data_IF_489530130606
#
_entry.id   IF_489530130606
#
_cell.length_a   1.000
_cell.length_b   1.000
_cell.length_c   1.000
_cell.angle_alpha   90.00
_cell.angle_beta   90.00
_cell.angle_gamma   90.00
#
_symmetry.space_group_name_H-M   'P 1'
#
loop_
_entity.id
_entity.type
_entity.pdbx_description
1 polymer ?
#
# COMPACT_ATOMS: atom_id res chain seq x y z
N UNK A 1 5.75 29.69 -35.79
CA UNK A 1 5.01 30.71 -34.88
C UNK A 1 5.33 30.32 -33.53
N UNK A 2 5.87 29.41 -32.98
CA UNK A 2 5.98 29.10 -31.55
C UNK A 2 7.92 30.08 -31.41
N UNK A 3 8.79 29.94 -32.32
CA UNK A 3 9.86 30.55 -32.66
C UNK A 3 9.73 32.01 -32.29
N UNK A 4 8.88 32.57 -32.90
CA UNK A 4 8.65 33.56 -32.36
C UNK A 4 8.09 33.87 -31.41
N UNK A 5 6.83 33.36 -30.95
CA UNK A 5 6.61 33.49 -29.32
C UNK A 5 7.23 33.14 -28.11
N UNK A 6 8.48 32.79 -28.41
CA UNK A 6 9.46 32.46 -27.29
C UNK A 6 10.25 33.67 -27.46
N UNK A 7 10.75 34.00 -28.32
CA UNK A 7 11.81 35.21 -28.47
C UNK A 7 10.88 36.43 -27.71
N UNK A 8 9.43 36.86 -27.62
CA UNK A 8 8.83 38.15 -27.16
C UNK A 8 8.05 37.52 -25.70
N UNK A 9 8.96 36.40 -25.18
CA UNK A 9 8.52 36.08 -23.84
C UNK A 9 7.15 35.86 -23.51
N UNK A 10 6.23 35.71 -24.39
CA UNK A 10 4.79 35.53 -24.81
C UNK A 10 4.64 33.88 -23.96
N UNK A 11 4.34 33.84 -22.75
CA UNK A 11 3.86 32.51 -22.15
C UNK A 11 2.52 32.19 -22.35
N UNK A 12 2.19 30.84 -22.91
CA UNK A 12 0.71 30.54 -23.36
C UNK A 12 0.06 29.83 -22.04
N UNK A 13 1.33 28.92 -21.26
CA UNK A 13 1.20 28.15 -19.85
C UNK A 13 1.44 29.54 -18.47
N UNK A 14 0.34 29.77 -18.55
CA UNK A 14 0.16 31.26 -16.80
C UNK A 14 0.00 30.52 -15.66
N UNK A 15 -0.92 28.95 -15.18
CA UNK A 15 -1.39 28.43 -14.45
C UNK A 15 -1.36 27.18 -14.89
N UNK A 16 -1.15 26.15 -13.76
CA UNK A 16 -1.59 24.66 -14.03
C UNK A 16 -2.39 24.09 -15.36
N UNK A 17 -1.43 23.40 -16.23
CA UNK A 17 -2.23 22.71 -17.13
C UNK A 17 -2.75 21.13 -17.37
N UNK A 18 -3.89 20.23 -16.82
CA UNK A 18 -3.57 18.85 -16.67
C UNK A 18 -3.79 19.03 -18.44
N UNK A 19 -2.76 17.71 -18.89
CA UNK A 19 -2.29 17.05 -20.07
C UNK A 19 -3.38 15.48 -20.22
N UNK A 20 -3.21 15.30 -18.95
CA UNK A 20 -3.88 13.97 -18.31
C UNK A 20 -4.39 14.07 -17.28
N UNK A 21 -5.92 14.77 -16.63
CA UNK A 21 -6.75 15.38 -15.94
C UNK A 21 -7.41 13.78 -14.78
N UNK A 22 -7.09 14.18 -13.74
CA UNK A 22 -7.87 13.53 -12.67
C UNK A 22 -9.19 13.54 -12.88
N UNK A 23 -9.36 11.83 -12.82
CA UNK A 23 -10.88 11.71 -13.16
C UNK A 23 -12.06 11.49 -12.21
N UNK A 24 -12.51 11.88 -11.10
CA UNK A 24 -13.74 11.10 -10.33
C UNK A 24 -14.00 9.77 -10.36
N UNK A 25 -14.82 9.75 -11.86
CA UNK A 25 -14.69 8.08 -11.79
C UNK A 25 -13.79 7.22 -12.44
N UNK A 26 -13.44 6.23 -11.45
CA UNK A 26 -12.54 5.48 -11.32
C UNK A 26 -13.34 3.53 -11.65
N UNK A 27 -12.54 3.43 -12.71
CA UNK A 27 -13.03 2.37 -13.40
C UNK A 27 -12.33 1.19 -12.34
N UNK A 28 -11.41 0.96 -11.97
CA UNK A 28 -11.41 -0.11 -10.76
C UNK A 28 -12.51 -0.20 -9.91
N UNK A 29 -12.56 1.29 -8.95
CA UNK A 29 -13.60 1.55 -7.95
C UNK A 29 -14.91 0.65 -9.12
N UNK A 30 -15.45 1.46 -9.96
CA UNK A 30 -16.51 0.70 -10.84
C UNK A 30 -16.87 -0.91 -10.74
N UNK A 31 -15.46 -1.48 -11.28
CA UNK A 31 -15.68 -3.41 -11.30
C UNK A 31 -15.53 -3.78 -10.04
N UNK A 32 -14.80 -3.52 -9.31
CA UNK A 32 -14.78 -3.68 -8.21
C UNK A 32 -16.68 -3.68 -7.50
N UNK A 33 -17.28 -2.37 -7.45
CA UNK A 33 -18.62 -1.99 -7.01
C UNK A 33 -19.66 -3.15 -7.83
N UNK A 34 -18.82 -3.38 -9.07
CA UNK A 34 -20.38 -4.81 -9.63
C UNK A 34 -19.54 -6.13 -9.28
N UNK A 35 -18.39 -6.12 -9.36
CA UNK A 35 -18.02 -7.13 -8.87
C UNK A 35 -18.64 -7.66 -7.01
N UNK A 36 -18.64 -6.53 -6.35
CA UNK A 36 -18.70 -7.26 -4.95
C UNK A 36 -20.73 -7.63 -5.17
N UNK A 37 -21.45 -7.01 -6.08
CA UNK A 37 -22.72 -7.49 -6.41
C UNK A 37 -23.56 -8.78 -6.78
N UNK A 38 -21.98 -8.92 -7.16
CA UNK A 38 -22.08 -10.48 -8.19
C UNK A 38 -21.74 -11.54 -7.13
N UNK A 39 -20.53 -11.16 -6.69
CA UNK A 39 -19.87 -12.12 -5.46
C UNK A 39 -21.32 -12.38 -4.03
N UNK A 40 -21.57 -13.95 -4.04
CA UNK A 40 -22.40 -14.25 -2.97
C UNK A 40 -21.65 -14.97 -2.13
N UNK A 41 -20.62 -15.67 -2.02
CA UNK A 41 -20.03 -16.31 -0.79
C UNK A 41 -19.10 -15.20 0.17
N UNK A 42 -18.95 -15.30 1.23
CA UNK A 42 -18.24 -14.31 2.26
C UNK A 42 -16.87 -13.80 1.78
N UNK A 43 -16.56 -14.22 0.59
CA UNK A 43 -15.09 -13.33 -0.02
C UNK A 43 -15.62 -11.85 -0.71
N UNK A 44 -17.10 -11.40 -0.14
CA UNK A 44 -17.55 -10.11 -0.72
C UNK A 44 -16.80 -8.76 0.16
N UNK A 45 -16.60 -9.54 1.46
CA UNK A 45 -16.10 -8.60 2.77
C UNK A 45 -14.16 -8.05 2.47
N UNK A 46 -13.72 -9.26 1.50
CA UNK A 46 -12.55 -9.05 0.74
C UNK A 46 -12.51 -7.86 -0.60
N UNK A 47 -13.38 -8.06 -0.98
CA UNK A 47 -14.02 -6.75 -2.00
C UNK A 47 -14.50 -5.46 -1.23
N UNK A 48 -15.51 -5.13 -0.46
CA UNK A 48 -15.61 -4.25 0.56
C UNK A 48 -14.50 -3.44 1.08
N UNK A 49 -14.11 -4.29 1.48
CA UNK A 49 -12.70 -3.94 2.27
C UNK A 49 -11.73 -2.91 1.16
N UNK A 50 -11.25 -3.52 0.51
CA UNK A 50 -10.47 -2.95 -0.86
C UNK A 50 -11.03 -1.82 -1.58
N UNK A 51 -12.62 -1.75 -1.55
CA UNK A 51 -13.62 -0.76 -2.22
C UNK A 51 -13.27 0.65 -1.24
N UNK A 52 -12.96 0.65 -0.06
CA UNK A 52 -12.63 1.18 1.49
C UNK A 52 -11.21 1.65 1.22
N UNK A 53 -10.60 1.19 1.00
CA UNK A 53 -9.33 1.53 0.89
C UNK A 53 -8.85 2.32 -0.49
N UNK A 54 -9.53 1.69 -1.58
CA UNK A 54 -9.69 2.52 -3.24
C UNK A 54 -10.55 4.32 -2.71
N UNK A 55 -11.75 4.26 -2.25
CA UNK A 55 -11.81 5.51 -2.33
C UNK A 55 -11.75 6.15 -1.31
N UNK A 56 -10.33 5.70 -0.09
CA UNK A 56 -9.11 6.59 0.60
C UNK A 56 -8.41 7.00 -0.19
N UNK A 57 -7.76 6.29 -1.07
CA UNK A 57 -6.54 6.41 -1.72
C UNK A 57 -7.01 7.58 -2.91
N UNK A 58 -8.37 7.25 -3.41
CA UNK A 58 -9.31 8.38 -4.97
C UNK A 58 -9.66 9.51 -4.30
N UNK A 59 -9.89 9.46 -2.91
CA UNK A 59 -9.84 10.99 -2.01
C UNK A 59 -8.69 11.68 -2.21
N UNK A 60 -7.44 10.98 -1.34
CA UNK A 60 -6.58 11.42 -1.09
C UNK A 60 -5.86 11.83 -2.51
N UNK A 61 -5.67 11.47 -3.60
CA UNK A 61 -5.32 11.54 -4.75
C UNK A 61 -5.89 13.16 -5.24
N UNK A 62 -7.68 13.09 -5.12
CA UNK A 62 -8.33 14.60 -4.80
C UNK A 62 -7.65 15.64 -4.97
N UNK A 63 -7.37 15.50 -3.26
CA UNK A 63 -6.68 16.59 -2.50
C UNK A 63 -5.62 16.88 -2.76
N UNK A 64 -4.41 16.47 -3.54
CA UNK A 64 -3.11 16.85 -4.10
C UNK A 64 -3.60 17.19 -5.40
N UNK A 65 -4.56 16.51 -6.00
CA UNK A 65 -5.25 17.56 -7.62
C UNK A 65 -5.98 18.44 -7.53
N UNK A 66 -6.69 18.86 -6.18
CA UNK A 66 -7.31 20.08 -6.11
C UNK A 66 -6.25 21.50 -5.94
N UNK A 67 -5.34 20.90 -5.01
CA UNK A 67 -3.80 21.88 -4.59
C UNK A 67 -3.29 22.02 -5.71
N UNK A 68 -2.73 21.27 -6.36
CA UNK A 68 -2.01 21.51 -7.93
C UNK A 68 -2.61 22.43 -9.13
N UNK A 69 -4.33 21.91 -8.55
CA UNK A 69 -5.18 22.87 -9.99
C UNK A 69 -4.84 24.51 -9.37
N UNK A 70 -5.04 24.57 -8.21
CA UNK A 70 -5.20 26.15 -7.47
C UNK A 70 -4.22 26.72 -7.26
N UNK A 71 -2.94 26.10 -7.15
CA UNK A 71 -1.78 26.35 -6.85
C UNK A 71 -1.45 27.63 -8.15
N UNK A 72 -1.37 28.36 -8.97
CA UNK A 72 -1.74 29.36 -9.96
C UNK A 72 -0.22 28.87 -10.50
N UNK A 73 0.56 28.16 -9.89
CA UNK A 73 1.67 27.91 -10.50
C UNK A 73 1.89 27.55 -12.18
N UNK A 74 2.93 27.86 -13.18
CA UNK A 74 2.81 27.83 -14.51
C UNK A 74 3.74 26.36 -14.77
N UNK A 75 2.98 25.31 -15.27
CA UNK A 75 3.49 24.05 -14.82
C UNK A 75 1.93 22.89 -15.84
N UNK A 76 2.75 22.28 -16.66
CA UNK A 76 1.55 20.37 -17.02
C UNK A 76 1.69 19.60 -15.59
N UNK A 77 0.51 19.55 -15.90
CA UNK A 77 0.43 18.32 -15.19
C UNK A 77 -0.10 16.68 -15.44
N UNK A 78 0.20 15.66 -15.00
CA UNK A 78 -0.19 14.40 -15.72
C UNK A 78 -0.41 13.46 -14.15
N UNK A 79 -1.56 13.30 -14.32
CA UNK A 79 -2.04 12.43 -13.22
C UNK A 79 -2.71 10.94 -14.14
N UNK A 80 -2.10 9.49 -12.93
CA UNK A 80 -1.90 8.23 -13.07
C UNK A 80 -1.22 8.20 -14.38
N UNK A 81 0.25 7.79 -14.01
CA UNK A 81 0.69 7.39 -15.73
C UNK A 81 1.79 6.53 -15.46
N UNK A 82 1.22 5.65 -16.29
CA UNK A 82 2.17 4.13 -15.84
C UNK A 82 2.92 3.73 -17.35
N UNK A 83 4.55 4.14 -16.70
CA UNK A 83 5.06 3.54 -17.76
C UNK A 83 6.05 1.89 -17.80
N UNK A 84 6.46 1.37 -18.98
CA UNK A 84 6.65 0.24 -18.80
C UNK A 84 8.69 0.52 -18.70
N UNK A 85 9.49 -0.15 -18.26
CA UNK A 85 11.18 -0.24 -17.92
C UNK A 85 11.28 -1.48 -18.06
N UNK A 86 11.85 -2.13 -18.90
CA UNK A 86 12.15 -3.64 -18.71
C UNK A 86 10.40 -4.40 -18.65
N UNK A 87 10.70 -5.24 -17.37
CA UNK A 87 9.42 -5.89 -16.74
C UNK A 87 8.59 -5.53 -15.44
N UNK A 88 9.54 -4.21 -14.81
CA UNK A 88 9.45 -2.88 -14.48
C UNK A 88 8.45 -2.31 -14.67
N UNK A 89 6.94 -1.52 -13.99
CA UNK A 89 6.02 -0.82 -14.32
C UNK A 89 6.08 0.76 -13.29
N UNK A 90 6.32 1.51 -13.93
CA UNK A 90 6.53 2.90 -12.96
C UNK A 90 4.60 3.14 -13.10
N UNK A 91 4.29 3.47 -12.07
CA UNK A 91 3.27 3.70 -11.78
C UNK A 91 3.70 5.43 -11.10
N UNK A 92 2.67 6.11 -11.60
CA UNK A 92 3.59 7.74 -11.08
C UNK A 92 1.90 8.27 -10.76
N UNK A 93 1.50 8.89 -9.75
CA UNK A 93 0.07 9.04 -9.23
C UNK A 93 0.49 10.64 -9.87
N UNK A 94 1.14 11.55 -9.74
CA UNK A 94 1.25 12.65 -10.58
C UNK A 94 2.51 13.11 -10.49
N UNK A 95 2.68 13.67 -12.56
CA UNK A 95 3.86 14.02 -13.39
C UNK A 95 3.58 15.84 -13.16
N UNK A 96 4.74 16.81 -12.57
CA UNK A 96 4.61 17.93 -12.93
C UNK A 96 6.07 18.31 -13.41
N UNK A 97 5.60 19.46 -14.32
CA UNK A 97 6.63 19.84 -15.52
C UNK A 97 6.35 21.11 -15.63
N UNK A 98 7.55 21.81 -15.08
CA UNK A 98 7.82 23.12 -14.58
C UNK A 98 8.36 23.37 -15.81
N UNK A 99 9.29 24.77 -15.91
CA UNK A 99 10.13 25.23 -16.91
C UNK A 99 11.50 25.33 -16.38
N UNK A 100 11.51 24.07 -15.42
CA UNK A 100 12.98 24.33 -14.51
C UNK A 100 13.41 22.31 -14.72
N UNK A 101 12.39 21.73 -14.13
CA UNK A 101 12.31 20.44 -13.45
C UNK A 101 11.38 19.66 -13.98
N UNK A 102 11.51 18.12 -14.25
CA UNK A 102 9.76 17.45 -13.96
C UNK A 102 10.42 16.95 -12.17
N UNK A 103 9.01 16.79 -11.62
CA UNK A 103 8.94 16.37 -10.31
C UNK A 103 7.19 15.30 -10.29
N UNK A 104 7.70 13.74 -10.02
CA UNK A 104 7.00 12.96 -9.57
C UNK A 104 6.59 13.27 -8.52
N UNK A 105 4.98 13.27 -7.82
CA UNK A 105 4.64 13.05 -7.10
C UNK A 105 4.05 12.27 -7.11
N UNK A 106 4.46 11.09 -5.36
CA UNK A 106 3.93 10.07 -5.03
C UNK A 106 2.39 10.07 -4.07
N UNK A 107 1.67 9.69 -4.14
CA UNK A 107 0.87 9.95 -2.97
C UNK A 107 0.80 8.94 -1.89
N UNK A 108 0.29 8.95 -0.59
CA UNK A 108 -0.10 8.18 0.25
C UNK A 108 -1.01 8.91 1.37
N UNK A 109 -2.07 7.79 1.38
CA UNK A 109 -2.75 7.79 2.42
C UNK A 109 -2.13 7.28 3.80
N UNK A 110 -1.70 8.25 4.55
CA UNK A 110 -0.52 7.28 5.26
C UNK A 110 -1.81 7.65 7.04
N UNK A 111 -2.26 7.14 7.51
CA UNK A 111 -3.01 7.16 8.58
C UNK A 111 -2.33 6.90 10.10
N UNK A 112 -3.25 7.88 10.90
CA UNK A 112 -2.67 8.38 12.10
C UNK A 112 -1.20 9.24 12.67
N UNK A 113 -0.78 9.00 13.76
CA UNK A 113 0.59 10.30 14.35
C UNK A 113 1.38 9.48 13.79
N UNK A 114 2.49 9.44 12.89
CA UNK A 114 3.36 9.36 12.37
C UNK A 114 4.72 10.12 12.69
N UNK A 115 5.91 9.93 13.31
CA UNK A 115 6.98 10.46 13.71
C UNK A 115 8.40 9.48 12.55
N UNK A 116 8.61 10.49 12.22
CA UNK A 116 10.06 10.27 11.74
C UNK A 116 11.57 10.56 12.61
N UNK A 117 11.89 9.51 13.19
CA UNK A 117 13.08 9.58 13.97
C UNK A 117 14.62 9.91 13.40
N UNK A 118 15.32 10.26 14.25
CA UNK A 118 16.76 10.06 13.69
C UNK A 118 17.22 9.60 12.59
N UNK A 119 16.86 8.78 12.77
CA UNK A 119 17.52 7.08 11.79
C UNK A 119 16.71 7.42 10.36
N UNK A 120 15.54 8.46 10.28
CA UNK A 120 15.06 8.65 9.09
C UNK A 120 13.76 7.31 9.29
N UNK A 121 13.60 6.29 10.06
CA UNK A 121 12.10 5.43 10.20
C UNK A 121 10.73 6.24 10.49
N UNK A 122 10.15 5.72 9.93
CA UNK A 122 8.83 6.20 10.31
C UNK A 122 8.12 5.42 11.38
N UNK A 123 7.41 5.87 12.06
CA UNK A 123 6.85 5.25 13.52
C UNK A 123 5.29 5.91 13.33
N UNK A 124 4.85 4.98 13.36
CA UNK A 124 3.69 5.23 13.82
C UNK A 124 3.00 5.18 15.34
N UNK A 125 2.42 6.31 15.80
CA UNK A 125 1.83 5.90 17.27
C UNK A 125 0.27 5.43 17.19
N UNK A 126 -0.19 4.45 18.03
CA UNK A 126 -1.42 4.17 18.32
C UNK A 126 -2.11 4.83 19.51
N UNK A 127 -3.03 4.95 19.38
CA UNK A 127 -3.72 5.77 20.79
C UNK A 127 -5.27 5.28 20.98
N UNK A 128 -5.48 5.58 22.40
CA UNK A 128 -6.44 4.82 23.52
C UNK A 128 -7.78 6.44 23.14
N UNK A 129 -8.73 6.09 23.34
CA UNK A 129 -9.82 6.67 23.40
C UNK A 129 -9.54 8.18 23.30
N UNK A 130 -8.84 8.09 24.76
CA UNK A 130 -8.37 8.92 26.02
C UNK A 130 -7.10 9.83 25.06
N UNK A 131 -6.61 10.02 23.77
CA UNK A 131 -5.07 10.00 23.51
C UNK A 131 -4.15 9.49 23.68
N UNK A 132 -4.08 8.26 24.44
CA UNK A 132 -3.10 8.09 25.26
C UNK A 132 -2.06 7.14 24.25
N UNK A 133 -0.67 7.32 23.95
CA UNK A 133 -0.02 5.99 23.27
C UNK A 133 -0.26 5.06 23.96
N UNK A 134 -1.24 3.92 23.43
CA UNK A 134 -0.86 2.10 24.30
C UNK A 134 -0.08 1.80 23.28
N UNK A 135 0.55 1.96 21.77
CA UNK A 135 1.73 0.79 20.95
C UNK A 135 1.76 1.79 19.86
N UNK A 136 2.86 1.38 19.21
CA UNK A 136 3.66 2.15 17.77
C UNK A 136 4.18 0.92 16.96
N UNK A 137 3.83 0.76 15.50
CA UNK A 137 4.80 0.42 14.74
C UNK A 137 5.38 1.49 14.03
N UNK A 138 6.21 0.25 13.18
CA UNK A 138 6.92 0.54 12.20
C UNK A 138 6.26 0.66 10.36
N UNK A 139 6.52 1.75 9.90
CA UNK A 139 5.81 1.88 9.05
C UNK A 139 6.87 1.98 7.57
N UNK A 140 6.63 1.37 6.74
CA UNK A 140 7.78 1.20 5.58
C UNK A 140 7.86 2.38 4.92
N UNK A 141 8.91 2.69 4.94
CA UNK A 141 9.70 4.13 4.00
C UNK A 141 9.08 4.55 2.93
N UNK A 142 7.71 5.32 2.60
CA UNK A 142 7.74 5.50 1.31
C UNK A 142 8.47 6.39 0.38
N UNK A 143 9.80 6.95 0.94
CA UNK A 143 10.77 7.72 0.07
C UNK A 143 11.77 6.49 -0.68
N UNK A 144 11.89 5.53 -0.01
CA UNK A 144 13.02 3.91 -0.77
C UNK A 144 12.14 4.03 -2.23
N UNK A 145 10.71 3.50 -2.52
CA UNK A 145 10.17 3.51 -4.18
C UNK A 145 10.55 4.56 -4.76
N UNK A 146 10.67 5.91 -4.12
CA UNK A 146 10.42 6.69 -5.60
C UNK A 146 11.39 6.80 -6.02
N UNK A 147 13.23 6.67 -5.66
CA UNK A 147 14.36 6.91 -6.11
C UNK A 147 14.45 5.78 -7.58
N UNK A 148 13.98 4.66 -7.65
CA UNK A 148 13.36 4.00 -8.80
C UNK A 148 12.96 4.33 -9.67
N UNK A 149 11.12 4.80 -9.40
CA UNK A 149 10.74 5.59 -10.26
C UNK A 149 11.56 6.81 -10.57
N UNK A 150 11.94 7.57 -10.38
CA UNK A 150 12.86 9.13 -10.37
C UNK A 150 13.62 8.34 -11.93
N UNK A 151 15.03 7.24 -11.33
CA UNK A 151 15.54 6.56 -12.21
C UNK A 151 15.02 6.07 -13.67
N UNK A 152 13.85 5.64 -13.94
CA UNK A 152 13.12 5.31 -14.59
C UNK A 152 12.68 6.21 -15.65
N UNK A 153 11.97 7.28 -14.95
CA UNK A 153 11.61 8.69 -15.87
C UNK A 153 12.82 9.34 -16.30
N UNK A 154 13.95 9.50 -15.84
CA UNK A 154 15.00 10.04 -16.50
C UNK A 154 15.83 9.29 -17.43
N UNK A 155 15.87 8.00 -17.44
CA UNK A 155 16.56 6.63 -18.15
C UNK A 155 15.21 6.89 -19.62
N UNK A 156 14.27 6.81 -19.36
CA UNK A 156 13.21 7.03 -20.55
C UNK A 156 13.32 8.54 -21.50
N UNK A 157 13.73 9.54 -20.37
CA UNK A 157 13.55 10.95 -21.46
C UNK A 157 14.67 11.29 -21.88
N UNK A 158 15.91 10.72 -21.56
CA UNK A 158 17.27 10.60 -22.34
C UNK A 158 17.53 9.66 -23.40
N UNK A 159 16.97 8.39 -23.39
CA UNK A 159 17.02 7.67 -24.40
C UNK A 159 15.72 8.36 -25.59
N UNK A 160 15.39 8.77 -25.61
CA UNK A 160 14.03 9.63 -26.05
C UNK A 160 14.54 10.75 -26.62
N UNK A 161 15.92 11.29 -26.32
CA UNK A 161 16.32 12.68 -26.75
C UNK A 161 16.06 13.53 -26.47
N UNK A 162 14.47 13.17 -25.43
CA UNK A 162 13.77 14.77 -24.86
C UNK A 162 14.76 15.56 -23.84
N UNK A 163 15.70 15.22 -22.95
CA UNK A 163 16.34 15.56 -22.29
C UNK A 163 17.47 15.28 -22.50
N UNK A 164 18.72 16.14 -21.70
CA UNK A 164 19.97 15.63 -21.68
C UNK A 164 20.67 15.71 -20.07
N UNK A 165 20.23 16.96 -19.51
CA UNK A 165 20.70 17.02 -18.20
C UNK A 165 19.60 18.06 -17.19
N UNK A 166 18.15 17.80 -17.29
CA UNK A 166 16.70 18.32 -16.89
C UNK A 166 16.90 17.74 -15.59
N UNK A 167 17.12 18.51 -14.55
CA UNK A 167 16.90 18.04 -13.10
C UNK A 167 15.13 17.01 -12.87
N UNK A 168 15.35 15.89 -12.44
CA UNK A 168 13.68 15.33 -12.28
C UNK A 168 14.37 14.85 -10.70
N UNK A 169 12.61 14.88 -10.08
CA UNK A 169 12.81 14.63 -8.70
C UNK A 169 11.77 13.74 -8.25
N UNK A 170 11.34 13.46 -7.12
CA UNK A 170 10.17 12.57 -6.41
C UNK A 170 10.09 13.40 -4.84
N UNK A 171 8.71 13.52 -4.53
CA UNK A 171 8.48 13.83 -3.09
C UNK A 171 7.35 12.75 -2.80
N UNK A 172 7.13 12.26 -1.77
CA UNK A 172 5.88 11.97 -0.91
C UNK A 172 4.93 12.72 -0.41
N UNK A 173 4.24 12.92 -0.93
CA UNK A 173 2.77 13.80 -0.65
C UNK A 173 1.88 13.13 0.58
N UNK A 174 1.74 13.37 1.66
CA UNK A 174 0.68 12.72 2.32
C UNK A 174 -0.56 13.27 2.14
N UNK A 175 -1.65 12.71 1.90
CA UNK A 175 -2.69 13.19 0.47
C UNK A 175 -3.94 13.02 1.96
N UNK A 176 -4.04 12.25 3.20
CA UNK A 176 -5.55 12.77 3.91
C UNK A 176 -5.05 13.88 5.14
N UNK A 177 -5.84 14.25 5.97
CA UNK A 177 -6.24 15.65 6.92
C UNK A 177 -6.23 14.92 7.50
N UNK A 178 -6.21 13.51 7.93
CA UNK A 178 -6.32 13.26 9.76
C UNK A 178 -4.95 12.52 9.91
N UNK A 179 -3.75 12.51 8.74
CA UNK A 179 -2.55 12.73 9.03
C UNK A 179 -1.72 13.49 9.78
N UNK A 180 -1.06 12.88 10.94
CA UNK A 180 -0.48 13.98 11.72
C UNK A 180 1.60 13.23 11.29
N UNK A 181 1.90 14.21 10.35
CA UNK A 181 3.23 13.63 10.19
C UNK A 181 4.38 14.51 10.44
N UNK A 182 5.06 14.26 11.86
CA UNK A 182 6.07 14.75 12.74
C UNK A 182 7.78 14.62 11.99
N UNK A 183 7.83 15.49 11.68
CA UNK A 183 9.44 15.90 10.79
C UNK A 183 10.45 16.18 12.10
N UNK A 184 10.12 16.42 13.15
CA UNK A 184 11.11 17.56 14.03
C UNK A 184 12.50 16.82 14.29
N UNK A 185 12.64 15.17 14.68
CA UNK A 185 13.55 14.97 14.17
C UNK A 185 14.24 14.21 13.59
N UNK A 186 13.23 14.35 12.15
CA UNK A 186 13.62 13.76 10.78
C UNK A 186 14.96 14.43 9.90
N UNK A 187 16.30 13.19 9.75
CA UNK A 187 17.20 13.66 8.76
C UNK A 187 16.73 14.50 7.95
N UNK A 188 17.58 15.45 7.40
CA UNK A 188 17.43 16.99 6.45
C UNK A 188 17.27 16.10 5.29
N UNK A 189 17.46 15.18 4.33
CA UNK A 189 17.10 14.58 3.14
C UNK A 189 15.72 13.96 3.42
N UNK A 190 15.20 13.38 4.78
CA UNK A 190 13.69 13.34 4.94
C UNK A 190 12.71 13.93 5.03
N UNK A 191 13.30 15.22 5.72
CA UNK A 191 12.51 16.69 5.55
C UNK A 191 12.25 16.75 4.31
N UNK A 192 13.35 17.06 3.26
CA UNK A 192 12.67 17.15 2.39
C UNK A 192 12.18 16.34 0.72
N UNK A 193 11.66 15.22 1.31
CA UNK A 193 11.37 14.21 0.58
C UNK A 193 9.77 14.37 0.74
N UNK A 194 9.27 14.42 1.81
CA UNK A 194 7.91 14.26 2.47
C UNK A 194 7.18 15.69 2.59
N UNK A 195 5.90 15.87 2.43
CA UNK A 195 5.42 16.65 2.61
C UNK A 195 3.86 16.20 2.80
N UNK A 196 3.05 17.14 3.23
CA UNK A 196 1.72 17.29 3.42
C UNK A 196 1.02 17.57 1.95
N UNK A 197 -0.02 17.32 1.75
CA UNK A 197 -0.47 17.99 0.65
C UNK A 197 -0.96 19.83 0.31
N UNK A 198 -1.08 20.00 1.69
CA UNK A 198 -1.66 21.13 1.74
C UNK A 198 -0.22 22.27 1.27
N UNK A 199 1.14 21.70 1.69
CA UNK A 199 2.51 22.09 1.67
C UNK A 199 3.01 22.14 0.30
N UNK A 200 2.19 21.92 -0.56
CA UNK A 200 2.72 21.33 -2.30
C UNK A 200 3.05 22.75 -3.24
N UNK A 201 2.27 23.61 -2.99
CA UNK A 201 2.43 24.95 -3.38
C UNK A 201 3.60 25.46 -3.19
N UNK A 202 3.89 25.71 -2.34
CA UNK A 202 5.00 25.75 -0.65
C UNK A 202 6.39 25.40 -1.85
N UNK A 203 6.44 23.80 -1.25
CA UNK A 203 7.57 22.78 -2.12
C UNK A 203 8.15 23.30 -3.77
N UNK A 204 6.52 23.22 -4.23
CA UNK A 204 7.16 23.59 -6.02
C UNK A 204 7.91 25.15 -6.32
N UNK A 205 6.88 26.05 -5.42
CA UNK A 205 8.05 27.64 -5.23
C UNK A 205 9.49 27.42 -4.84
N UNK A 206 9.35 26.72 -3.76
CA UNK A 206 10.78 26.57 -3.14
C UNK A 206 11.82 26.03 -3.55
N UNK A 207 11.48 24.93 -4.53
CA UNK A 207 12.30 24.41 -5.79
C UNK A 207 12.51 25.28 -7.29
N UNK A 208 11.58 25.85 -7.43
CA UNK A 208 11.85 26.58 -8.72
C UNK A 208 12.64 28.10 -8.10
N UNK A 209 12.80 27.92 -6.63
CA UNK A 209 13.56 29.44 -6.25
C UNK A 209 14.70 28.82 -5.99
N UNK A 210 15.21 27.65 -5.75
CA UNK A 210 16.52 26.78 -5.86
C UNK A 210 17.14 26.58 -7.12
N UNK A 211 16.21 26.27 -8.38
CA UNK A 211 16.71 26.49 -9.58
C UNK A 211 16.99 27.51 -10.14
N UNK A 212 16.24 28.88 -9.73
CA UNK A 212 16.20 29.94 -10.41
C UNK A 212 17.24 30.66 -11.23
N UNK A 213 18.23 30.42 -11.15
CA UNK A 213 19.93 30.35 -11.83
C UNK A 213 19.79 29.87 -13.36
N UNK A 214 19.13 28.47 -13.51
CA UNK A 214 19.23 27.39 -14.36
C UNK A 214 18.50 28.14 -15.85
N UNK A 215 18.85 27.35 -16.83
CA UNK A 215 18.52 28.10 -18.02
C UNK A 215 16.85 27.11 -18.17
N UNK A 216 15.88 28.17 -18.07
CA UNK A 216 14.67 27.48 -18.56
C UNK A 216 14.60 26.45 -19.39
N UNK A 217 13.54 25.51 -19.30
CA UNK A 217 13.44 25.08 -20.70
C UNK A 217 12.18 26.15 -21.63
N UNK A 218 11.30 25.59 -23.12
CA UNK A 218 10.79 26.32 -23.61
C UNK A 218 9.37 25.72 -23.55
N UNK A 219 8.29 26.23 -23.31
CA UNK A 219 7.00 25.18 -23.25
C UNK A 219 6.87 24.26 -24.33
N UNK A 220 7.31 24.17 -25.03
CA UNK A 220 7.95 23.45 -26.46
C UNK A 220 8.12 22.22 -26.07
N UNK A 221 8.94 22.74 -25.28
CA UNK A 221 10.21 21.10 -24.85
C UNK A 221 9.06 20.35 -23.53
N UNK A 222 9.01 21.50 -22.38
CA UNK A 222 7.23 20.93 -21.66
C UNK A 222 6.27 19.90 -22.16
N UNK A 223 5.53 20.45 -23.49
CA UNK A 223 4.40 19.95 -24.14
C UNK A 223 4.91 18.88 -24.46
N UNK A 224 5.96 18.24 -25.67
CA UNK A 224 7.24 17.56 -25.62
C UNK A 224 7.02 15.84 -24.31
N UNK A 225 7.63 16.75 -23.23
CA UNK A 225 7.99 15.63 -22.37
C UNK A 225 6.45 15.43 -21.75
N UNK A 226 5.15 16.06 -22.10
CA UNK A 226 3.88 15.48 -21.46
C UNK A 226 3.13 14.20 -22.53
N UNK A 227 3.43 14.94 -24.00
CA UNK A 227 3.58 13.93 -24.86
C UNK A 227 3.47 12.90 -25.13
N UNK A 228 4.93 12.68 -24.39
CA UNK A 228 5.33 11.52 -24.73
C UNK A 228 5.16 10.66 -23.47
N UNK A 229 4.98 11.27 -22.12
CA UNK A 229 4.37 10.00 -21.64
C UNK A 229 3.13 9.52 -21.34
N UNK A 230 2.24 10.54 -22.18
CA UNK A 230 0.48 10.18 -22.81
C UNK A 230 1.03 8.87 -23.42
N UNK A 231 1.90 9.90 -24.72
CA UNK A 231 1.67 8.25 -25.92
C UNK A 231 2.35 6.93 -25.14
N UNK A 232 3.11 7.00 -24.14
CA UNK A 232 3.99 5.42 -23.27
C UNK A 232 2.98 5.29 -22.50
N UNK A 233 1.85 6.09 -22.11
CA UNK A 233 0.90 5.56 -20.98
C UNK A 233 0.53 3.84 -21.02
N UNK A 234 0.56 3.04 -20.12
CA UNK A 234 -0.21 1.67 -20.57
C UNK A 234 -1.31 1.51 -19.62
N UNK A 235 -2.52 0.94 -19.92
CA UNK A 235 -3.55 0.53 -19.55
C UNK A 235 -3.45 -0.50 -18.45
N UNK A 236 -3.05 -0.65 -17.13
CA UNK A 236 -3.41 -2.18 -16.55
C UNK A 236 -5.07 -2.69 -16.55
N UNK A 237 -5.19 -4.01 -16.71
CA UNK A 237 -6.26 -4.50 -16.35
C UNK A 237 -5.85 -5.60 -15.22
N UNK A 238 -7.04 -5.81 -14.66
CA UNK A 238 -7.18 -6.17 -13.52
C UNK A 238 -7.53 -7.76 -13.63
N UNK A 239 -7.06 -8.82 -12.83
CA UNK A 239 -8.01 -10.19 -12.75
C UNK A 239 -7.89 -10.06 -11.62
N UNK A 240 -9.76 -10.03 -11.12
CA UNK A 240 -10.13 -10.14 -9.84
C UNK A 240 -10.45 -11.66 -9.56
N UNK A 241 -10.85 -12.01 -10.38
CA UNK A 241 -11.06 -13.47 -10.23
C UNK A 241 -9.46 -14.23 -9.41
N UNK A 242 -8.63 -14.11 -10.01
CA UNK A 242 -7.66 -14.35 -9.61
C UNK A 242 -6.75 -13.60 -8.07
N UNK A 243 -7.24 -12.56 -8.17
CA UNK A 243 -6.72 -11.57 -7.08
C UNK A 243 -7.16 -12.02 -5.87
N UNK A 244 -8.84 -12.12 -5.98
CA UNK A 244 -9.74 -12.61 -4.84
C UNK A 244 -9.93 -14.37 -4.61
N UNK A 245 -9.51 -15.16 -5.77
CA UNK A 245 -9.37 -17.22 -6.18
C UNK A 245 -11.03 -17.15 -5.82
N UNK A 246 -11.80 -16.23 -6.94
CA UNK A 246 -13.23 -16.57 -7.17
C UNK A 246 -13.11 -17.89 -8.12
N UNK A 247 -14.52 -18.62 -7.79
CA UNK A 247 -15.04 -19.59 -8.27
C UNK A 247 -15.77 -19.46 -8.67
N UNK A 248 -17.00 -20.55 -9.58
CA UNK A 248 -18.25 -20.44 -9.80
C UNK A 248 -19.38 -20.29 -8.84
N UNK A 249 -18.81 -21.15 -7.65
CA UNK A 249 -19.28 -21.27 -6.55
C UNK A 249 -19.64 -20.07 -5.76
N UNK A 250 -18.50 -19.22 -6.04
CA UNK A 250 -18.68 -17.74 -5.28
C UNK A 250 -19.48 -16.77 -5.83
N UNK A 251 -20.69 -16.75 -7.04
CA UNK A 251 -21.57 -16.27 -7.53
C UNK A 251 -22.68 -17.13 -7.28
N UNK A 252 -23.03 -18.16 -6.89
CA UNK A 252 -23.94 -18.88 -6.27
C UNK A 252 -25.03 -18.71 -5.01
N UNK A 253 -25.91 -18.16 -4.87
CA UNK A 253 -26.64 -17.77 -3.90
C UNK A 253 -27.20 -19.40 -3.56
N UNK A 254 -26.19 -20.05 -2.37
CA UNK A 254 -26.89 -20.97 -1.19
C UNK A 254 -27.90 -20.41 -0.55
N UNK A 255 -29.24 -21.05 -1.29
CA UNK A 255 -30.09 -21.31 -0.41
C UNK A 255 -30.38 -22.62 0.84
N UNK A 256 -29.30 -22.27 1.47
CA UNK A 256 -29.50 -23.38 2.84
C UNK A 256 -31.11 -23.60 3.14
N UNK A 257 -31.60 -24.44 2.37
CA UNK A 257 -33.17 -24.83 3.53
C UNK A 257 -32.59 -25.05 5.00
N UNK A 258 -32.78 -25.21 5.51
CA UNK A 258 -32.98 -25.01 7.15
C UNK A 258 -33.96 -26.56 7.21
N UNK A 259 -33.25 -27.73 6.97
CA UNK A 259 -33.76 -28.90 7.50
C UNK A 259 -33.44 -28.91 9.24
N UNK A 260 -33.95 -28.08 9.78
CA UNK A 260 -34.27 -28.69 11.15
C UNK A 260 -34.16 -30.39 11.53
N UNK A 261 -32.87 -30.39 12.05
CA UNK A 261 -32.70 -32.02 12.54
C UNK A 261 -32.26 -31.90 13.92
N UNK A 262 -33.65 -31.17 14.74
CA UNK A 262 -33.46 -31.80 16.59
C UNK A 262 -34.34 -33.18 16.42
N UNK A 263 -33.63 -33.92 16.72
CA UNK A 263 -34.01 -34.81 17.73
C UNK A 263 -32.95 -36.24 17.78
N UNK A 264 -32.90 -36.39 19.03
CA UNK A 264 -32.17 -37.68 19.99
C UNK A 264 -30.33 -37.89 19.41
N UNK A 265 -29.65 -37.73 20.72
CA UNK A 265 -29.52 -38.91 21.80
C UNK A 265 -28.73 -37.97 22.90
N UNK A 266 -29.69 -38.09 23.57
CA UNK A 266 -29.19 -37.74 25.38
C UNK A 266 -27.88 -38.49 25.73
N UNK A 267 -27.41 -38.05 26.69
CA UNK A 267 -27.24 -38.64 28.30
C UNK A 267 -26.57 -37.73 28.73
N UNK A 268 -27.24 -37.59 30.33
CA UNK A 268 -27.12 -37.51 31.77
C UNK A 268 -25.71 -36.71 31.77
N UNK A 269 -25.07 -35.61 32.73
CA UNK A 269 -24.60 -35.33 33.53
C UNK A 269 -24.07 -36.58 34.75
N UNK A 270 -22.63 -36.33 34.81
CA UNK A 270 -22.22 -35.99 36.39
C UNK A 270 -21.06 -35.64 36.87
N UNK A 271 -20.85 -34.82 37.40
CA UNK A 271 -19.72 -34.02 38.28
C UNK A 271 -18.97 -35.46 39.48
N UNK A 272 -18.05 -35.50 39.28
CA UNK A 272 -17.27 -35.85 40.79
C UNK A 272 -15.72 -36.21 40.68
N UNK A 273 -14.62 -36.16 40.82
CA UNK A 273 -14.42 -35.17 42.39
C UNK A 273 -13.18 -35.39 42.21
N UNK A 274 -11.79 -34.24 42.99
CA UNK A 274 -10.43 -33.66 42.77
C UNK A 274 -9.66 -35.16 43.59
N UNK A 275 -8.91 -35.39 43.22
CA UNK A 275 -7.49 -35.70 43.99
C UNK A 275 -6.37 -34.83 44.02
N UNK A 276 -5.83 -33.84 44.74
CA UNK A 276 -4.56 -33.78 44.80
C UNK A 276 -3.51 -34.41 45.49
N UNK A 277 -2.56 -34.46 44.90
CA UNK A 277 -1.43 -34.23 45.72
C UNK A 277 0.27 -34.11 45.25
N UNK A 278 0.92 -32.98 45.41
CA UNK A 278 2.41 -32.56 45.28
C UNK A 278 3.28 -33.12 44.85
N UNK A 279 3.68 -31.36 43.49
CA UNK A 279 4.57 -30.92 43.84
C UNK A 279 6.37 -31.44 43.42
N UNK A 280 6.54 -31.23 42.32
CA UNK A 280 7.76 -30.73 42.60
C UNK A 280 8.94 -31.18 41.53
N UNK A 281 9.12 -30.77 40.18
CA UNK A 281 10.43 -30.13 39.65
C UNK A 281 9.78 -29.71 38.57
N UNK A 282 10.49 -27.85 38.08
CA UNK A 282 10.21 -27.16 37.31
C UNK A 282 11.49 -28.00 36.18
N UNK A 283 11.15 -28.95 34.89
CA UNK A 283 12.36 -28.26 33.68
C UNK A 283 11.96 -27.94 32.48
N UNK A 284 11.08 -26.97 32.25
CA UNK A 284 10.72 -26.74 30.68
C UNK A 284 10.89 -27.35 29.47
N UNK A 285 11.14 -28.52 29.30
CA UNK A 285 11.24 -29.16 28.20
C UNK A 285 11.49 -28.06 27.37
N UNK A 286 12.16 -27.31 26.65
CA UNK A 286 11.58 -26.39 25.48
C UNK A 286 11.70 -27.44 24.05
N UNK A 287 11.13 -27.70 23.20
CA UNK A 287 11.05 -27.84 22.46
C UNK A 287 11.95 -27.58 21.32
N UNK A 288 12.98 -28.27 20.56
CA UNK A 288 13.54 -28.55 19.78
C UNK A 288 13.40 -27.79 18.52
N UNK A 289 14.41 -26.94 17.61
CA UNK A 289 13.74 -26.39 16.34
C UNK A 289 13.31 -27.20 15.62
N UNK A 290 14.08 -28.80 15.68
CA UNK A 290 13.59 -29.94 14.96
C UNK A 290 11.66 -30.45 15.30
N UNK A 291 11.71 -30.81 16.12
CA UNK A 291 10.16 -31.02 16.38
C UNK A 291 9.40 -30.00 16.64
N UNK A 292 9.04 -28.78 16.91
CA UNK A 292 8.71 -27.39 16.10
C UNK A 292 8.44 -27.23 14.68
N UNK A 293 9.84 -27.60 14.18
CA UNK A 293 9.30 -27.61 12.18
C UNK A 293 8.27 -29.00 11.46
N UNK A 294 8.33 -30.17 12.63
CA UNK A 294 7.88 -31.25 12.86
C UNK A 294 6.48 -31.43 12.76
N UNK A 295 5.86 -30.67 13.92
CA UNK A 295 4.46 -30.28 14.53
C UNK A 295 4.02 -28.96 13.44
N UNK A 296 4.52 -28.27 13.18
CA UNK A 296 3.89 -27.25 12.36
C UNK A 296 3.85 -28.29 11.03
N UNK A 297 4.57 -28.93 10.28
CA UNK A 297 4.50 -29.44 8.95
C UNK A 297 3.43 -30.51 9.23
N UNK A 298 2.92 -31.11 10.09
CA UNK A 298 2.09 -32.39 10.24
C UNK A 298 0.62 -31.03 10.52
N UNK A 299 0.52 -30.53 11.13
CA UNK A 299 -0.61 -29.49 11.54
C UNK A 299 -0.77 -28.98 10.42
N UNK A 300 -0.12 -28.22 9.41
CA UNK A 300 -0.44 -28.08 7.97
C UNK A 300 -0.57 -29.15 6.96
N UNK A 301 0.03 -30.18 7.08
CA UNK A 301 -0.84 -31.09 6.25
C UNK A 301 -2.06 -31.48 7.09
N UNK A 302 -2.46 -31.62 8.15
CA UNK A 302 -3.86 -31.89 8.40
C UNK A 302 -4.94 -30.85 8.01
N UNK A 303 -4.04 -29.51 8.40
CA UNK A 303 -5.43 -28.65 7.74
C UNK A 303 -5.58 -28.53 6.92
N UNK A 304 -4.75 -28.82 5.82
CA UNK A 304 -4.78 -28.99 4.20
C UNK A 304 -5.71 -29.95 3.58
N UNK A 305 -5.37 -31.05 4.19
CA UNK A 305 -6.58 -32.38 4.08
C UNK A 305 -8.32 -31.81 4.38
N UNK A 306 -8.34 -31.12 5.49
CA UNK A 306 -9.60 -31.32 6.34
C UNK A 306 -9.99 -29.94 5.30
N UNK A 307 -9.61 -28.90 4.53
CA UNK A 307 -9.94 -27.83 3.73
C UNK A 307 -9.48 -28.29 2.03
N UNK A 308 -9.01 -29.21 2.30
CA UNK A 308 -9.16 -30.05 0.17
C UNK A 308 -8.53 -28.90 0.25
N UNK A 309 -7.09 -28.47 0.38
CA UNK A 309 -6.14 -27.45 -0.04
C UNK A 309 -5.00 -28.12 -0.24
N UNK A 310 -4.07 -27.81 -1.25
CA UNK A 310 -2.45 -28.28 -1.05
C UNK A 310 -2.07 -27.45 0.16
N UNK A 311 -0.83 -27.94 0.76
CA UNK A 311 -0.44 -28.01 2.33
C UNK A 311 0.64 -26.51 2.12
N UNK A 312 0.80 -26.08 1.35
CA UNK A 312 2.04 -24.79 0.97
C UNK A 312 0.62 -23.63 1.10
N UNK A 313 -0.66 -23.80 0.76
CA UNK A 313 -1.51 -22.84 0.84
C UNK A 313 -2.14 -22.55 2.33
N UNK A 314 -1.61 -23.42 3.36
CA UNK A 314 -2.09 -22.89 4.75
C UNK A 314 -0.88 -22.16 5.22
N UNK A 315 0.24 -22.75 5.01
CA UNK A 315 1.95 -21.84 5.05
C UNK A 315 2.58 -22.51 4.37
N UNK A 316 3.91 -21.80 3.76
CA UNK A 316 5.17 -22.53 3.04
C UNK A 316 5.99 -22.71 4.11
N UNK A 317 7.27 -23.11 3.66
CA UNK A 317 8.42 -23.57 4.94
C UNK A 317 9.01 -22.03 5.09
N UNK A 318 9.07 -21.09 4.64
CA UNK A 318 9.77 -20.08 4.47
C UNK A 318 9.20 -19.31 5.92
N UNK A 319 7.86 -19.84 5.82
CA UNK A 319 7.01 -19.11 7.15
C UNK A 319 7.09 -19.90 8.37
N UNK A 320 6.89 -21.11 8.19
CA UNK A 320 7.24 -22.09 9.38
C UNK A 320 8.97 -21.55 10.15
N UNK A 321 9.85 -21.27 9.52
CA UNK A 321 11.21 -20.52 10.00
C UNK A 321 10.56 -19.57 10.26
N UNK A 322 9.84 -18.97 10.08
CA UNK A 322 9.61 -17.33 10.53
C UNK A 322 9.01 -17.29 12.10
N UNK A 323 7.61 -18.31 11.47
CA UNK A 323 6.78 -19.09 12.67
C UNK A 323 8.12 -18.93 14.10
N UNK A 324 9.14 -20.14 13.83
CA UNK A 324 9.46 -20.35 14.90
C UNK A 324 10.74 -19.76 15.54
N UNK A 325 11.06 -18.54 14.94
CA UNK A 325 11.93 -17.19 15.18
C UNK A 325 11.28 -16.42 15.40
N UNK A 326 10.01 -16.08 15.12
CA UNK A 326 9.25 -14.67 15.55
C UNK A 326 8.74 -15.30 17.11
N UNK A 327 8.51 -16.69 17.16
CA UNK A 327 7.83 -17.39 18.49
C UNK A 327 6.67 -16.47 19.27
N UNK A 328 5.71 -16.85 18.32
CA UNK A 328 4.68 -15.11 19.07
C UNK A 328 3.56 -16.24 20.13
N UNK A 329 3.82 -15.12 21.39
CA UNK A 329 2.77 -15.34 22.05
C UNK A 329 1.34 -15.26 22.16
N UNK A 330 1.03 -14.46 20.94
CA UNK A 330 -0.38 -13.69 20.20
C UNK A 330 -0.77 -13.83 18.66
N UNK A 331 -2.31 -13.72 18.38
CA UNK A 331 -2.39 -13.71 17.12
C UNK A 331 -2.40 -12.35 16.68
N UNK A 332 -1.17 -11.31 17.32
CA UNK A 332 -1.02 -10.11 16.94
C UNK A 332 0.38 -10.39 16.26
N UNK A 333 1.38 -11.12 16.95
CA UNK A 333 2.42 -11.31 16.20
C UNK A 333 2.73 -11.86 15.18
N UNK A 334 1.62 -12.97 14.99
CA UNK A 334 1.18 -13.61 13.35
C UNK A 334 1.59 -12.79 12.26
N UNK A 335 1.51 -11.50 12.26
CA UNK A 335 0.94 -10.75 11.14
C UNK A 335 1.87 -9.74 10.63
N UNK A 336 3.28 -10.30 11.60
CA UNK A 336 4.21 -9.77 11.35
C UNK A 336 5.59 -10.61 10.18
N UNK A 337 4.46 -12.16 9.84
CA UNK A 337 5.09 -12.89 8.82
C UNK A 337 4.95 -12.63 7.41
N UNK A 338 5.37 -12.44 6.43
CA UNK A 338 5.48 -12.30 5.41
C UNK A 338 4.17 -13.23 4.36
N UNK A 339 3.58 -12.90 4.18
CA UNK A 339 2.14 -13.89 3.79
C UNK A 339 1.56 -14.53 5.15
N UNK A 340 1.26 -14.53 6.22
CA UNK A 340 0.79 -14.43 7.14
C UNK A 340 -0.71 -13.78 7.12
N UNK A 341 -1.66 -13.32 6.64
CA UNK A 341 -2.48 -12.62 5.77
C UNK A 341 -3.39 -12.45 7.67
N UNK A 342 -4.09 -11.52 8.00
CA UNK A 342 -5.50 -11.73 8.99
C UNK A 342 -6.35 -13.08 8.75
N UNK A 343 -6.76 -13.84 7.76
CA UNK A 343 -7.52 -15.13 7.50
C UNK A 343 -6.88 -16.13 8.14
N UNK A 344 -5.42 -16.03 8.20
CA UNK A 344 -4.97 -17.48 8.01
C UNK A 344 -4.44 -17.04 9.64
N UNK A 345 -4.75 -15.88 10.17
CA UNK A 345 -4.26 -15.36 11.70
C UNK A 345 -5.43 -15.67 12.47
N UNK A 346 -6.88 -15.94 11.59
CA UNK A 346 -7.93 -16.17 12.67
C UNK A 346 -8.02 -17.34 11.98
N UNK A 347 -8.06 -18.19 11.05
CA UNK A 347 -8.12 -19.98 10.76
C UNK A 347 -7.10 -20.59 11.56
N UNK A 348 -5.86 -20.44 11.72
CA UNK A 348 -4.86 -21.19 12.49
C UNK A 348 -3.77 -20.77 13.45
N UNK A 349 -4.41 -19.49 13.24
CA UNK A 349 -3.50 -18.59 14.61
C UNK A 349 -3.27 -19.41 15.93
N UNK A 350 -4.47 -19.81 16.27
CA UNK A 350 -4.42 -20.01 17.67
C UNK A 350 -3.56 -21.25 18.01
N UNK A 351 -4.38 -22.40 17.34
CA UNK A 351 -3.42 -23.65 16.78
C UNK A 351 -1.82 -23.72 16.58
N UNK A 352 -1.32 -22.37 15.68
CA UNK A 352 0.46 -22.68 16.36
C UNK A 352 0.68 -22.27 17.15
N UNK A 353 0.12 -21.26 17.94
CA UNK A 353 0.87 -20.88 19.32
C UNK A 353 0.96 -21.51 20.53
N UNK A 354 -0.53 -22.21 20.55
CA UNK A 354 -0.55 -23.82 21.11
C UNK A 354 0.61 -25.13 20.79
N UNK A 355 0.93 -24.78 19.65
CA UNK A 355 2.21 -26.30 19.28
C UNK A 355 3.22 -25.40 19.84
N UNK A 356 3.66 -24.19 20.00
CA UNK A 356 4.31 -23.44 19.99
C UNK A 356 4.90 -23.37 21.90
N UNK A 357 3.86 -23.53 22.66
CA UNK A 357 3.67 -23.37 23.77
C UNK A 357 3.42 -25.11 24.60
N UNK A 358 3.46 -25.90 23.90
CA UNK A 358 3.50 -27.22 23.76
C UNK A 358 4.50 -27.61 24.14
#
# INVERSE_FOLDING_TARGET
MAIFKNLFGIREIKTPVFYKDFKEENKELSDLLELKNKVKSSKVKYIERDIEFLKNVIQGEKNVYLELKNSSIPMICLHDIKIKDGDYIAQLDFIVITTRFVMILETKGLNGEIHINEAGDFVRYIKDKNNKIIDSEKVISPILQNNKNVKVVRDLLIEAGIIKTLPIFSSVIVSNDKSIVNKSKAPKKVKYEIFTYDELTELINRKLSCYSKEKKMFEDKMKKIAEYFIANNIDIKYDYNKKYNLTEIDFIEVKLEEKSIIEDIGYSSKEEVIDENLNNEVLDKVKSYEQLVDELKKYRTYKAREENIKPYYIYNDEMIEEIIKLNPDNKKKLIQIIGFGPSKIDKYGQDIIDILRE
#
